data_IF_241469258529
#
_entry.id   IF_241469258529
#
_cell.length_a   1.000
_cell.length_b   1.000
_cell.length_c   1.000
_cell.angle_alpha   90.00
_cell.angle_beta   90.00
_cell.angle_gamma   90.00
#
_symmetry.space_group_name_H-M   'P 1'
#
loop_
_entity.id
_entity.type
_entity.pdbx_description
1 polymer ?
#
# COMPACT_ATOMS: atom_id res chain seq x y z
N UNK A 1 -18.09 -51.75 -3.00
CA UNK A 1 -17.39 -50.70 -1.47
C UNK A 1 -18.78 -51.52 -0.54
N UNK A 2 -18.22 -51.35 0.92
CA UNK A 2 -19.04 -51.42 1.72
C UNK A 2 -19.75 -50.00 1.96
N UNK A 3 -21.12 -49.91 2.42
CA UNK A 3 -22.13 -48.96 2.38
C UNK A 3 -21.25 -47.50 3.72
N UNK A 4 -20.39 -47.84 4.39
CA UNK A 4 -20.06 -47.32 5.17
C UNK A 4 -18.87 -46.73 5.40
N UNK A 5 -17.68 -47.38 3.90
CA UNK A 5 -16.43 -46.58 3.57
C UNK A 5 -17.15 -45.42 2.80
N UNK A 6 -18.51 -45.40 1.89
CA UNK A 6 -18.69 -44.71 1.15
C UNK A 6 -19.04 -43.53 1.91
N UNK A 7 -19.70 -43.76 3.23
CA UNK A 7 -20.32 -42.50 4.18
C UNK A 7 -18.84 -41.56 4.90
N UNK A 8 -17.96 -42.53 5.16
CA UNK A 8 -16.88 -42.08 5.45
C UNK A 8 -16.10 -41.04 4.54
N UNK A 9 -15.76 -41.26 3.12
CA UNK A 9 -15.02 -40.70 2.03
C UNK A 9 -16.44 -39.35 1.76
N UNK A 10 -17.58 -39.46 1.84
CA UNK A 10 -18.73 -38.46 1.93
C UNK A 10 -18.58 -37.69 2.71
N UNK A 11 -18.12 -37.73 4.21
CA UNK A 11 -17.96 -36.67 5.36
C UNK A 11 -16.76 -36.27 5.21
N UNK A 12 -15.55 -37.08 4.96
CA UNK A 12 -14.38 -36.02 4.67
C UNK A 12 -13.84 -34.87 3.56
N UNK A 13 -14.97 -35.42 2.78
CA UNK A 13 -15.09 -34.58 1.62
C UNK A 13 -15.85 -33.48 2.12
N UNK A 14 -17.05 -33.35 3.02
CA UNK A 14 -17.38 -32.25 3.28
C UNK A 14 -17.19 -31.29 3.98
N UNK A 15 -16.22 -32.38 5.18
CA UNK A 15 -15.26 -31.69 6.46
C UNK A 15 -14.46 -31.00 5.12
N UNK A 16 -13.60 -31.25 4.21
CA UNK A 16 -12.62 -30.45 3.77
C UNK A 16 -13.11 -29.46 2.58
N UNK A 17 -14.47 -29.51 2.32
CA UNK A 17 -14.97 -28.35 1.58
C UNK A 17 -15.41 -27.25 2.54
N UNK A 18 -15.89 -27.69 3.59
CA UNK A 18 -16.81 -26.54 4.93
C UNK A 18 -15.21 -25.59 5.02
N UNK A 19 -13.96 -26.17 5.35
CA UNK A 19 -12.46 -26.26 5.69
C UNK A 19 -11.99 -24.78 4.55
N UNK A 20 -12.58 -25.15 3.65
CA UNK A 20 -12.16 -24.43 2.42
C UNK A 20 -12.55 -23.43 2.16
N UNK A 21 -14.11 -23.40 2.59
CA UNK A 21 -14.90 -22.29 2.40
C UNK A 21 -14.79 -21.02 3.90
N UNK A 22 -14.52 -21.55 4.71
CA UNK A 22 -14.34 -20.76 5.55
C UNK A 22 -12.91 -20.11 5.55
N UNK A 23 -11.56 -20.81 4.89
CA UNK A 23 -10.71 -20.07 4.43
C UNK A 23 -10.42 -19.08 3.30
N UNK A 24 -11.61 -19.15 2.84
CA UNK A 24 -11.89 -17.90 1.92
C UNK A 24 -12.85 -16.98 2.07
N UNK A 25 -13.61 -17.59 3.03
CA UNK A 25 -14.35 -16.29 3.54
C UNK A 25 -13.88 -15.42 4.91
N UNK A 26 -12.69 -16.04 5.38
CA UNK A 26 -11.88 -15.76 6.81
C UNK A 26 -10.33 -14.90 5.43
N UNK A 27 -10.48 -15.05 4.12
CA UNK A 27 -9.12 -14.33 3.29
C UNK A 27 -9.75 -12.97 2.91
N UNK A 28 -11.00 -12.94 3.03
CA UNK A 28 -11.98 -12.28 1.69
C UNK A 28 -12.00 -11.04 3.19
N UNK A 29 -12.29 -11.40 3.69
CA UNK A 29 -12.30 -10.79 5.06
C UNK A 29 -11.28 -9.70 5.38
N UNK A 30 -9.96 -10.51 6.20
CA UNK A 30 -9.00 -10.11 5.96
C UNK A 30 -8.75 -9.08 4.77
N UNK A 31 -8.80 -9.20 3.36
CA UNK A 31 -8.29 -8.29 2.39
C UNK A 31 -9.10 -6.83 2.66
N UNK A 32 -10.08 -6.82 2.79
CA UNK A 32 -11.14 -6.41 2.96
C UNK A 32 -10.89 -4.90 3.93
N UNK A 33 -10.60 -5.58 4.99
CA UNK A 33 -9.72 -5.18 6.17
C UNK A 33 -8.75 -4.05 5.83
N UNK A 34 -7.48 -4.99 5.20
CA UNK A 34 -6.49 -4.17 4.92
C UNK A 34 -6.46 -3.26 3.97
N UNK A 35 -7.48 -3.67 3.01
CA UNK A 35 -7.80 -2.56 1.64
C UNK A 35 -8.12 -1.43 2.33
N UNK A 36 -9.44 -1.27 3.05
CA UNK A 36 -9.67 -0.10 4.13
C UNK A 36 -8.62 0.46 4.78
N UNK A 37 -7.78 0.33 5.55
CA UNK A 37 -6.86 0.99 6.34
C UNK A 37 -5.81 1.71 5.05
N UNK A 38 -5.58 0.59 4.11
CA UNK A 38 -4.91 1.54 3.09
C UNK A 38 -5.28 2.65 2.61
N UNK A 39 -6.22 2.21 1.92
CA UNK A 39 -7.18 3.40 1.36
C UNK A 39 -7.98 4.92 2.28
N UNK A 40 -7.85 4.59 3.77
CA UNK A 40 -8.23 5.77 4.76
C UNK A 40 -6.39 6.20 4.69
N UNK A 41 -5.44 5.68 4.88
CA UNK A 41 -3.88 5.91 5.34
C UNK A 41 -3.50 6.89 3.84
N UNK A 42 -3.82 6.87 2.67
CA UNK A 42 -3.81 7.05 1.36
C UNK A 42 -4.75 8.62 1.73
N UNK A 43 -5.90 8.96 1.93
CA UNK A 43 -6.75 10.30 2.37
C UNK A 43 -6.06 10.56 3.04
N UNK A 44 -5.43 10.11 4.26
CA UNK A 44 -4.97 11.07 5.04
C UNK A 44 -3.49 11.86 4.41
N UNK A 45 -2.54 10.85 4.07
CA UNK A 45 -1.41 11.39 3.39
C UNK A 45 -2.02 12.66 2.46
N UNK A 46 -2.96 12.70 1.62
CA UNK A 46 -3.74 13.62 0.69
C UNK A 46 -3.86 14.50 1.12
N UNK A 47 -4.52 14.55 2.39
CA UNK A 47 -4.72 15.83 3.49
C UNK A 47 -3.50 16.53 4.03
N UNK A 48 -2.82 16.10 4.67
CA UNK A 48 -1.75 16.38 4.82
C UNK A 48 -0.79 17.08 4.24
N UNK A 49 -0.59 16.21 2.75
CA UNK A 49 0.07 17.39 1.30
C UNK A 49 -0.19 18.79 0.96
N UNK A 50 -1.99 18.43 1.01
CA UNK A 50 -2.56 19.77 0.77
C UNK A 50 -2.41 20.97 1.71
N UNK A 51 -2.58 20.64 3.11
CA UNK A 51 -1.99 21.25 4.42
C UNK A 51 -0.57 21.61 4.01
N UNK A 52 0.43 21.00 3.78
CA UNK A 52 1.54 21.49 3.81
C UNK A 52 1.86 22.38 2.03
N UNK A 53 0.69 22.77 1.80
CA UNK A 53 1.15 23.63 0.36
C UNK A 53 1.20 23.14 -1.00
N UNK A 54 1.12 21.56 -1.22
CA UNK A 54 0.68 20.71 -2.39
C UNK A 54 -0.32 21.11 -3.18
N UNK A 55 -0.48 21.21 -4.46
CA UNK A 55 -1.65 21.78 -4.85
C UNK A 55 -1.65 20.80 -5.84
N UNK A 56 -3.29 20.57 -6.65
CA UNK A 56 -3.47 19.37 -7.58
C UNK A 56 -3.32 18.04 -6.82
N UNK A 57 -3.81 17.69 -5.90
CA UNK A 57 -3.73 16.77 -4.81
C UNK A 57 -4.27 15.59 -5.06
N UNK A 58 -4.60 14.69 -6.05
CA UNK A 58 -5.59 13.44 -6.80
C UNK A 58 -4.70 12.14 -6.69
N UNK A 59 -6.16 11.80 -5.13
CA UNK A 59 -5.89 10.22 -5.52
C UNK A 59 -6.11 9.37 -6.50
N UNK A 60 -4.89 8.12 -6.76
CA UNK A 60 -5.47 7.18 -8.12
C UNK A 60 -6.44 6.56 -7.79
N UNK A 61 -6.89 5.52 -8.61
CA UNK A 61 -7.57 4.61 -8.55
C UNK A 61 -6.70 3.29 -8.44
N UNK A 62 -7.52 2.84 -7.47
CA UNK A 62 -7.18 1.85 -6.95
C UNK A 62 -6.63 0.18 -8.09
N UNK A 63 -6.77 0.43 -8.78
CA UNK A 63 -6.05 -0.65 -9.99
C UNK A 63 -5.51 -0.13 -10.97
N UNK A 64 -4.40 -0.36 -11.54
CA UNK A 64 -3.17 -0.36 -12.35
C UNK A 64 -3.05 1.28 -12.51
N UNK A 65 -2.66 1.34 -10.92
CA UNK A 65 -1.74 2.94 -10.72
C UNK A 65 -0.28 2.85 -10.81
N UNK A 66 0.14 1.81 -11.31
CA UNK A 66 1.87 1.88 -11.62
C UNK A 66 2.88 1.99 -10.08
N UNK A 67 2.14 2.03 -8.76
CA UNK A 67 2.20 2.27 -7.99
C UNK A 67 2.66 3.47 -7.20
N UNK A 68 1.64 4.23 -7.83
CA UNK A 68 1.45 5.30 -7.86
C UNK A 68 0.03 5.53 -6.63
N UNK A 69 -0.02 6.00 -5.60
CA UNK A 69 -1.57 6.59 -4.89
C UNK A 69 -2.17 8.02 -4.82
N UNK A 70 -1.11 8.47 -4.94
CA UNK A 70 -1.20 10.03 -5.23
C UNK A 70 -0.32 10.79 -6.01
N UNK A 71 -1.07 11.64 -6.60
CA UNK A 71 -0.30 13.18 -7.60
C UNK A 71 -0.45 14.12 -6.82
N UNK A 72 0.42 15.11 -7.11
CA UNK A 72 0.22 16.58 -6.70
C UNK A 72 1.15 17.13 -7.08
N UNK A 73 1.11 18.68 -7.25
CA UNK A 73 2.10 19.50 -7.45
C UNK A 73 2.79 20.48 -6.40
N UNK A 74 3.69 20.57 -6.24
CA UNK A 74 4.58 22.10 -5.77
C UNK A 74 5.57 23.13 -6.01
N UNK A 75 5.38 23.85 -6.27
CA UNK A 75 6.56 24.90 -7.09
C UNK A 75 6.78 24.83 -8.14
N UNK A 76 5.65 24.19 -9.17
CA UNK A 76 5.84 23.93 -11.01
C UNK A 76 6.25 22.46 -10.68
N UNK A 77 6.83 21.82 -9.50
CA UNK A 77 7.51 20.28 -9.57
C UNK A 77 5.90 19.36 -9.37
N UNK A 78 6.07 18.57 -10.09
CA UNK A 78 4.55 17.26 -10.42
C UNK A 78 5.75 16.42 -9.40
N UNK A 79 4.90 15.41 -8.38
CA UNK A 79 5.05 14.65 -7.54
C UNK A 79 4.16 13.45 -7.39
N UNK A 80 5.09 12.79 -7.48
CA UNK A 80 4.20 10.58 -7.33
C UNK A 80 4.52 10.06 -5.79
N UNK A 81 3.36 9.81 -4.73
CA UNK A 81 3.60 9.07 -4.05
C UNK A 81 2.83 7.99 -3.57
N UNK A 82 3.61 6.75 -3.05
CA UNK A 82 3.21 5.52 -2.90
C UNK A 82 3.22 5.65 -1.57
N UNK A 83 1.78 5.38 -1.09
CA UNK A 83 1.60 5.33 0.36
C UNK A 83 1.73 3.82 0.88
N UNK A 84 2.38 3.50 2.49
CA UNK A 84 2.89 2.67 2.52
C UNK A 84 1.79 2.07 4.07
N UNK A 85 0.68 1.63 4.61
CA UNK A 85 0.57 1.51 6.13
C UNK A 85 0.55 0.07 6.69
N UNK A 86 1.80 0.04 7.41
CA UNK A 86 2.39 -1.43 7.71
C UNK A 86 2.58 -1.16 9.34
N UNK A 87 2.46 -2.80 9.99
CA UNK A 87 3.02 -2.82 11.52
C UNK A 87 4.83 -2.97 11.45
N UNK A 88 4.91 -3.00 10.32
CA UNK A 88 6.45 -3.47 10.12
C UNK A 88 7.39 -2.50 8.80
N UNK A 89 8.59 -2.51 9.35
CA UNK A 89 9.50 -1.62 8.29
C UNK A 89 9.00 -1.75 7.00
N UNK A 90 8.90 -1.19 5.95
CA UNK A 90 8.61 -1.42 4.59
C UNK A 90 10.17 -1.43 3.90
N UNK A 91 10.00 -2.37 2.94
CA UNK A 91 11.00 -3.15 2.26
C UNK A 91 11.41 -2.07 0.63
N UNK A 92 12.21 -2.57 -0.22
CA UNK A 92 12.70 -2.67 -1.49
C UNK A 92 11.12 -2.35 -2.51
N UNK A 93 10.38 -3.33 -2.28
CA UNK A 93 9.50 -3.43 -3.46
C UNK A 93 8.65 -2.08 -3.56
N UNK A 94 7.75 -1.29 -2.57
CA UNK A 94 7.59 -0.18 -2.71
C UNK A 94 8.53 1.19 -3.27
N UNK A 95 10.03 1.06 -3.09
CA UNK A 95 10.75 1.78 -3.86
C UNK A 95 10.59 1.24 -5.28
N UNK A 96 10.67 0.33 -5.79
CA UNK A 96 10.61 -0.22 -6.78
C UNK A 96 9.39 0.03 -7.57
N UNK A 97 8.49 0.12 -7.07
CA UNK A 97 7.03 0.32 -7.32
C UNK A 97 6.65 1.86 -7.52
N UNK A 98 7.28 2.88 -6.51
CA UNK A 98 7.20 4.35 -7.02
C UNK A 98 8.13 4.51 -8.28
N UNK A 99 9.88 4.13 -8.20
CA UNK A 99 10.42 4.12 -8.99
C UNK A 99 10.03 4.06 -10.85
N UNK A 100 8.95 3.06 -11.00
CA UNK A 100 8.31 2.26 -11.96
C UNK A 100 7.06 3.25 -12.14
N UNK A 101 6.53 3.74 -11.31
CA UNK A 101 5.11 4.94 -11.59
C UNK A 101 5.48 6.33 -11.45
N UNK A 102 6.34 6.13 -10.99
CA UNK A 102 7.60 8.34 -10.98
C UNK A 102 7.54 8.27 -12.98
N UNK A 103 8.34 6.92 -13.08
CA UNK A 103 9.16 7.57 -14.78
C UNK A 103 7.44 7.33 -15.76
N UNK A 104 7.09 5.94 -15.26
CA UNK A 104 5.43 6.00 -16.13
C UNK A 104 4.86 7.31 -16.37
N UNK A 105 4.71 7.80 -15.09
CA UNK A 105 3.61 8.91 -15.31
C UNK A 105 4.54 10.14 -15.52
N UNK A 106 5.52 10.02 -15.85
CA UNK A 106 6.84 10.97 -16.22
C UNK A 106 6.74 12.46 -14.65
N UNK A 107 6.07 11.50 -14.15
CA UNK A 107 6.58 13.41 -11.99
C UNK A 107 8.18 12.75 -11.92
N UNK A 108 8.51 14.25 -11.86
CA UNK A 108 10.13 14.93 -11.57
C UNK A 108 10.23 14.19 -10.24
N UNK A 109 9.40 13.92 -8.92
CA UNK A 109 9.83 13.39 -7.60
C UNK A 109 8.73 12.15 -7.20
N UNK A 110 9.59 11.57 -7.00
CA UNK A 110 8.94 10.01 -6.14
C UNK A 110 8.98 10.14 -5.00
N UNK A 111 7.93 9.35 -3.74
CA UNK A 111 8.15 9.79 -2.40
C UNK A 111 7.48 7.70 -1.96
N UNK A 112 7.98 7.73 -1.05
CA UNK A 112 7.73 6.61 -0.57
C UNK A 112 6.79 7.10 0.69
N UNK A 113 5.63 7.21 1.11
CA UNK A 113 5.07 7.56 2.64
C UNK A 113 4.74 6.59 3.25
N UNK A 114 4.98 6.30 4.60
CA UNK A 114 4.58 5.36 5.92
C UNK A 114 4.41 5.92 6.81
N UNK A 115 3.24 5.25 7.75
CA UNK A 115 3.33 4.92 9.30
C UNK A 115 4.46 4.53 10.06
N UNK A 116 5.32 3.78 9.49
CA UNK A 116 6.34 3.35 10.44
C UNK A 116 8.09 3.59 9.96
N UNK A 117 8.79 2.99 9.29
CA UNK A 117 10.46 2.87 9.37
C UNK A 117 10.38 2.23 7.99
N UNK A 118 11.22 2.60 7.32
CA UNK A 118 12.21 1.96 6.18
C UNK A 118 13.26 0.67 6.69
N UNK A 119 13.23 -0.78 6.19
CA UNK A 119 14.14 -1.66 5.58
C UNK A 119 15.81 -0.74 5.53
N UNK A 120 17.59 -1.06 6.03
CA UNK A 120 18.68 -0.87 5.55
C UNK A 120 18.41 -0.72 3.35
N UNK A 121 17.81 -2.11 3.14
CA UNK A 121 18.03 -2.13 2.11
C UNK A 121 16.71 -0.94 1.06
N UNK A 122 16.18 -0.88 1.33
CA UNK A 122 14.72 0.35 0.98
C UNK A 122 15.68 1.68 0.98
N UNK A 123 16.34 2.04 2.13
CA UNK A 123 16.98 3.22 1.71
C UNK A 123 18.19 3.31 1.13
N UNK A 124 18.91 1.94 0.87
CA UNK A 124 19.84 2.02 -0.19
C UNK A 124 19.51 2.34 -1.32
N UNK A 125 18.26 1.64 -1.54
CA UNK A 125 18.25 1.79 -2.95
C UNK A 125 17.09 3.11 -3.55
N UNK A 126 16.24 3.80 -2.30
CA UNK A 126 15.94 4.80 -2.68
C UNK A 126 16.84 5.72 -3.10
N UNK A 127 18.36 5.81 -2.37
CA UNK A 127 19.39 6.75 -2.51
C UNK A 127 19.95 6.04 -4.04
N UNK A 128 19.83 4.97 -4.93
CA UNK A 128 20.26 5.00 -6.14
C UNK A 128 19.45 5.64 -7.14
N UNK A 129 18.18 5.51 -7.02
CA UNK A 129 16.60 6.19 -7.37
C UNK A 129 16.38 7.37 -7.08
N UNK A 130 16.99 7.95 -6.73
CA UNK A 130 16.78 9.41 -5.78
C UNK A 130 15.13 9.74 -5.91
N UNK A 131 14.75 8.73 -4.88
CA UNK A 131 13.12 8.44 -4.15
C UNK A 131 13.40 9.38 -2.79
N UNK A 132 12.47 9.98 -2.88
CA UNK A 132 12.57 10.27 -0.86
C UNK A 132 11.57 9.25 0.00
N UNK A 133 11.87 9.02 1.05
CA UNK A 133 11.18 8.26 2.06
C UNK A 133 10.73 9.41 3.42
N UNK A 134 9.52 8.94 3.37
CA UNK A 134 8.92 9.88 4.31
C UNK A 134 8.33 8.80 5.37
N UNK A 135 9.17 8.75 6.50
CA UNK A 135 8.66 7.94 7.62
C UNK A 135 7.80 8.07 8.37
N UNK A 136 7.27 7.40 9.73
CA UNK A 136 5.75 8.50 10.40
C UNK A 136 6.02 9.29 11.35
N UNK A 137 7.95 9.77 11.66
CA UNK A 137 8.12 11.12 12.23
C UNK A 137 8.14 11.66 11.45
N UNK A 138 8.83 11.97 9.39
CA UNK A 138 8.10 12.81 8.89
C UNK A 138 6.92 12.75 8.62
N UNK A 139 5.82 12.32 8.83
CA UNK A 139 4.49 12.54 8.74
C UNK A 139 3.87 12.67 10.00
N UNK A 140 4.57 12.56 11.19
CA UNK A 140 4.20 13.53 12.52
C UNK A 140 4.75 14.78 12.23
N UNK A 141 5.46 15.30 11.76
CA UNK A 141 6.51 16.55 11.37
C UNK A 141 5.20 17.56 10.52
N UNK A 142 4.53 16.70 9.17
CA UNK A 142 3.59 17.46 8.32
C UNK A 142 2.51 17.65 9.12
N UNK A 143 1.54 16.66 9.91
CA UNK A 143 0.63 16.74 10.78
C UNK A 143 0.48 17.92 11.31
N UNK A 144 1.69 18.44 12.29
CA UNK A 144 2.04 19.69 12.99
C UNK A 144 1.98 21.34 12.56
N UNK A 145 2.49 21.24 10.95
CA UNK A 145 2.14 22.41 9.94
C UNK A 145 0.36 22.67 10.29
N UNK A 146 0.52 23.84 10.29
CA UNK A 146 -0.65 24.61 10.44
C UNK A 146 -0.98 25.27 9.44
#
# INVERSE_FOLDING_TARGET
MPKEVIAAIALLIAIFAAGTALLIVWKRKHRHSTYEVGSRFETYCAQLLWKDGFQDVELTKASGDFGVDIFATKDGVTWAFQCKCYDKPVGIHAVQEIYSGRDYYRCMVGVVITNNSFTAAATKLAGVHNILLWDGRKLAELAKRR
#
